data_IF_447591065058
#
_entry.id   IF_447591065058
#
_cell.length_a   1.000
_cell.length_b   1.000
_cell.length_c   1.000
_cell.angle_alpha   90.00
_cell.angle_beta   90.00
_cell.angle_gamma   90.00
#
_symmetry.space_group_name_H-M   'P 1'
#
loop_
_entity.id
_entity.type
_entity.pdbx_description
1 polymer ?
#
# COMPACT_ATOMS: atom_id res chain seq x y z
N UNK A 1 14.30 -17.81 17.14
CA UNK A 1 13.94 -16.01 17.20
C UNK A 1 12.53 -16.03 16.45
N UNK A 2 11.83 -15.93 16.89
CA UNK A 2 10.31 -15.30 15.53
C UNK A 2 10.91 -14.38 15.09
N UNK A 3 10.06 -14.40 13.67
CA UNK A 3 9.93 -13.59 13.00
C UNK A 3 8.66 -12.25 13.36
N UNK A 4 9.04 -11.25 13.80
CA UNK A 4 7.68 -10.07 13.96
C UNK A 4 7.59 -9.63 12.86
N UNK A 5 8.19 -9.47 12.38
CA UNK A 5 8.38 -8.98 10.81
C UNK A 5 6.36 -8.72 10.04
N UNK A 6 6.00 -8.11 9.24
CA UNK A 6 4.95 -8.20 8.82
C UNK A 6 5.01 -7.81 7.27
N UNK A 7 4.36 -8.80 6.41
CA UNK A 7 4.77 -9.11 5.28
C UNK A 7 3.76 -9.04 4.16
N UNK A 8 3.26 -8.21 3.43
CA UNK A 8 1.99 -7.86 2.56
C UNK A 8 1.90 -7.38 1.73
N UNK A 9 0.96 -8.26 0.82
CA UNK A 9 0.48 -8.24 -0.66
C UNK A 9 -0.57 -7.59 -0.55
N UNK A 10 -0.36 -5.91 -1.03
CA UNK A 10 -1.85 -5.44 -1.14
C UNK A 10 -2.38 -5.02 -3.05
N UNK A 11 -3.32 -5.26 -3.05
CA UNK A 11 -3.47 -5.43 -4.83
C UNK A 11 -4.81 -4.64 -5.17
N UNK A 12 -5.26 -3.81 -5.88
CA UNK A 12 -5.75 -2.75 -6.20
C UNK A 12 -6.43 -2.68 -7.79
N UNK A 13 -7.47 -2.46 -8.27
CA UNK A 13 -7.76 -2.71 -8.97
C UNK A 13 -8.44 -1.08 -9.34
N UNK A 14 -7.72 -0.08 -10.31
CA UNK A 14 -8.20 0.90 -10.95
C UNK A 14 -9.11 1.40 -11.87
N UNK A 15 -10.16 2.08 -11.52
CA UNK A 15 -11.12 2.83 -12.66
C UNK A 15 -10.54 3.09 -13.43
N UNK A 16 -10.61 2.74 -14.74
CA UNK A 16 -10.79 3.49 -16.37
C UNK A 16 -10.61 4.58 -15.89
N UNK A 17 -9.98 5.53 -16.79
CA UNK A 17 -10.18 7.02 -16.17
C UNK A 17 -9.36 7.85 -15.17
N UNK A 18 -9.39 6.86 -13.92
CA UNK A 18 -8.68 7.18 -12.62
C UNK A 18 -6.85 6.70 -13.27
N UNK A 19 -6.77 6.19 -13.29
CA UNK A 19 -5.20 6.01 -13.40
C UNK A 19 -4.06 6.54 -12.73
N UNK A 20 -3.59 7.51 -13.46
CA UNK A 20 -2.83 8.54 -13.17
C UNK A 20 -3.35 9.76 -11.97
N UNK A 21 -4.54 10.05 -11.87
CA UNK A 21 -4.58 10.55 -10.27
C UNK A 21 -4.07 9.69 -9.18
N UNK A 22 -4.88 8.16 -9.09
CA UNK A 22 -4.63 7.65 -8.29
C UNK A 22 -2.89 7.15 -8.40
N UNK A 23 -2.16 7.11 -9.11
CA UNK A 23 -1.01 6.77 -8.89
C UNK A 23 -0.23 8.41 -8.12
N UNK A 24 -1.30 9.52 -8.20
CA UNK A 24 -0.34 10.76 -7.41
C UNK A 24 -0.59 10.43 -6.36
N UNK A 25 -1.89 10.09 -6.06
CA UNK A 25 -2.28 9.74 -4.55
C UNK A 25 -1.08 9.09 -3.92
N UNK A 26 -1.16 7.77 -4.16
CA UNK A 26 0.10 7.11 -3.90
C UNK A 26 1.52 7.48 -3.88
N UNK A 27 1.70 8.58 -4.68
CA UNK A 27 3.24 8.82 -4.55
C UNK A 27 3.40 9.77 -3.79
N UNK A 28 1.96 10.68 -3.18
CA UNK A 28 2.65 11.93 -2.33
C UNK A 28 2.47 10.78 -1.23
N UNK A 29 1.44 9.73 -0.49
CA UNK A 29 1.79 8.86 0.38
C UNK A 29 2.81 8.24 1.09
N UNK A 30 3.75 7.39 -0.22
CA UNK A 30 4.72 6.82 -0.30
C UNK A 30 6.01 7.51 0.41
N UNK A 31 6.22 8.63 -0.20
CA UNK A 31 7.44 10.08 0.98
C UNK A 31 6.90 9.68 2.07
N UNK A 32 6.06 10.06 2.56
CA UNK A 32 6.47 10.19 4.10
C UNK A 32 6.42 8.48 4.84
N UNK A 33 5.42 7.58 4.12
CA UNK A 33 5.86 6.50 4.22
C UNK A 33 7.27 5.91 4.61
N UNK A 34 8.17 5.70 3.62
CA UNK A 34 9.80 5.44 3.47
C UNK A 34 10.25 5.75 4.84
N UNK A 35 9.57 7.27 5.28
CA UNK A 35 10.40 7.87 6.49
C UNK A 35 9.91 7.45 7.75
N UNK A 36 9.05 6.48 7.76
CA UNK A 36 8.52 5.99 9.07
C UNK A 36 9.68 4.58 9.58
N UNK A 37 9.82 4.72 10.74
CA UNK A 37 10.88 3.96 11.51
C UNK A 37 10.44 2.37 11.65
N UNK A 38 9.29 2.32 11.28
CA UNK A 38 8.73 0.87 11.15
C UNK A 38 9.02 0.29 10.07
N UNK A 39 8.97 1.17 8.67
CA UNK A 39 8.67 0.70 7.44
C UNK A 39 10.10 0.08 6.65
N UNK A 40 10.05 -0.78 6.09
CA UNK A 40 11.29 -1.33 6.15
C UNK A 40 11.41 -1.85 4.20
N UNK A 41 10.12 -1.80 3.84
CA UNK A 41 10.09 -1.99 2.23
C UNK A 41 8.74 -1.45 1.83
N UNK A 42 8.50 -0.77 0.87
CA UNK A 42 7.40 -0.26 0.08
C UNK A 42 7.72 -0.48 -0.98
N UNK A 43 7.08 -1.31 -1.85
CA UNK A 43 7.48 -1.28 -3.76
C UNK A 43 5.97 -1.30 -4.33
N UNK A 44 5.54 0.09 -4.69
CA UNK A 44 4.91 -0.15 -5.82
C UNK A 44 4.79 0.03 -7.24
N UNK A 45 4.19 -1.07 -7.29
CA UNK A 45 4.30 -1.46 -8.71
C UNK A 45 2.76 -1.53 -9.07
N UNK A 46 3.09 -2.34 -10.51
CA UNK A 46 2.00 -2.25 -11.36
C UNK A 46 2.41 -3.11 -12.51
N UNK A 47 0.79 -4.54 -12.57
CA UNK A 47 1.31 -5.70 -13.85
C UNK A 47 0.93 -4.55 -15.39
N UNK A 48 2.50 -5.56 -15.61
CA UNK A 48 2.69 -5.24 -17.21
C UNK A 48 1.65 -5.56 -18.19
N UNK A 49 1.01 -6.68 -17.68
CA UNK A 49 0.05 -6.96 -18.47
C UNK A 49 -1.16 -5.85 -18.29
N UNK A 50 -1.42 -5.54 -17.28
CA UNK A 50 -2.83 -4.66 -16.74
C UNK A 50 -2.46 -3.51 -16.11
N UNK A 51 -1.73 -2.39 -16.82
CA UNK A 51 -1.56 -0.91 -15.57
C UNK A 51 -2.60 -0.94 -14.72
N UNK A 52 -4.04 -1.15 -14.68
CA UNK A 52 -4.97 -0.67 -13.77
C UNK A 52 -4.98 -1.66 -12.99
N UNK A 53 -4.12 -2.44 -12.81
CA UNK A 53 -3.95 -3.85 -11.47
C UNK A 53 -2.85 -3.52 -11.03
N UNK A 54 -2.67 -2.65 -9.15
CA UNK A 54 -1.18 -2.35 -9.26
C UNK A 54 -1.02 -3.14 -8.01
N UNK A 55 -0.13 -3.36 -7.91
CA UNK A 55 0.35 -4.56 -6.60
C UNK A 55 1.43 -4.17 -5.80
N UNK A 56 1.13 -4.02 -4.52
CA UNK A 56 2.16 -3.17 -3.79
C UNK A 56 2.62 -4.57 -2.90
N UNK A 57 4.23 -4.60 -2.29
CA UNK A 57 4.84 -5.57 -2.09
C UNK A 57 5.41 -4.35 -0.45
N UNK A 58 4.81 -5.05 1.10
CA UNK A 58 5.45 -4.09 1.75
C UNK A 58 5.35 -5.01 2.79
N UNK A 59 6.46 -4.35 3.82
CA UNK A 59 7.17 -5.09 5.14
C UNK A 59 7.31 -3.94 6.05
N UNK A 60 6.78 -4.20 7.17
CA UNK A 60 6.44 -3.38 8.29
C UNK A 60 7.65 -4.45 9.33
N UNK A 61 8.03 -3.47 10.54
CA UNK A 61 9.02 -4.26 11.36
C UNK A 61 8.08 -5.01 12.40
N UNK A 62 7.46 -4.57 12.83
CA UNK A 62 6.13 -5.20 14.05
C UNK A 62 4.15 -5.13 13.53
N UNK A 63 3.95 -5.83 13.90
CA UNK A 63 2.12 -5.37 14.13
C UNK A 63 1.75 -3.64 14.36
N UNK A 64 2.70 -3.47 15.39
CA UNK A 64 2.51 -2.13 15.93
C UNK A 64 3.17 -0.99 14.88
N UNK A 65 4.05 -1.76 14.18
CA UNK A 65 4.36 -0.46 13.20
C UNK A 65 3.74 -0.41 12.09
N UNK A 66 3.11 -1.45 11.54
CA UNK A 66 1.86 -0.96 10.61
C UNK A 66 0.68 -0.74 10.98
N UNK A 67 0.52 -0.71 12.56
CA UNK A 67 -0.84 0.13 12.87
C UNK A 67 -0.59 1.44 13.07
N UNK A 68 0.94 1.60 13.60
CA UNK A 68 1.03 3.08 13.34
C UNK A 68 1.10 3.87 11.82
N UNK A 69 1.93 3.08 11.12
CA UNK A 69 1.19 3.54 9.58
C UNK A 69 0.00 4.12 9.11
N UNK A 70 -1.09 2.94 9.58
CA UNK A 70 -2.36 3.07 9.29
C UNK A 70 -3.55 4.41 10.07
N UNK A 71 -2.32 4.97 11.13
CA UNK A 71 -2.82 5.98 11.81
C UNK A 71 -2.17 7.07 11.32
N UNK A 72 -1.34 7.07 10.89
CA UNK A 72 -0.96 8.90 9.91
C UNK A 72 -2.14 9.51 9.31
N UNK A 73 -2.14 10.38 9.50
CA UNK A 73 -2.98 11.62 8.71
C UNK A 73 -2.87 11.27 7.41
N UNK A 74 -1.22 11.09 6.57
CA UNK A 74 -1.03 11.15 5.46
C UNK A 74 -1.89 9.77 4.84
N UNK A 75 -1.75 8.60 5.34
CA UNK A 75 -2.48 7.21 5.36
C UNK A 75 -3.86 7.57 4.98
N UNK A 76 -4.88 7.86 5.83
CA UNK A 76 -5.62 8.17 6.21
C UNK A 76 -6.40 9.22 5.07
N UNK A 77 -5.67 10.42 4.93
CA UNK A 77 -5.57 11.11 3.90
C UNK A 77 -5.62 10.46 2.06
N UNK A 78 -5.27 9.16 2.19
CA UNK A 78 -4.59 8.53 1.01
C UNK A 78 -5.97 7.65 1.03
N UNK A 79 -6.24 6.83 1.74
CA UNK A 79 -7.97 6.37 1.38
C UNK A 79 -8.71 7.15 1.14
N UNK A 80 -8.96 7.91 1.80
CA UNK A 80 -9.87 8.57 1.65
C UNK A 80 -9.93 9.85 0.01
N UNK A 81 -8.74 10.01 -0.18
CA UNK A 81 -8.80 10.58 -1.66
C UNK A 81 -9.15 9.06 -2.61
N UNK A 82 -8.66 8.00 -2.25
CA UNK A 82 -8.98 7.03 -3.42
C UNK A 82 -10.81 6.28 -3.16
N UNK A 83 -11.15 6.87 -2.62
CA UNK A 83 -13.04 6.43 -2.87
C UNK A 83 -13.57 7.28 -3.97
N UNK A 84 -14.37 5.91 -4.61
CA UNK A 84 -15.04 6.16 -5.47
C UNK A 84 -14.04 6.10 -7.30
N UNK A 85 -12.62 5.69 -7.03
CA UNK A 85 -11.87 5.88 -8.07
C UNK A 85 -10.78 3.92 -7.91
N UNK A 86 -11.64 3.23 -7.23
CA UNK A 86 -11.04 1.92 -7.67
C UNK A 86 -12.54 0.64 -8.14
N UNK A 87 -11.95 -0.19 -8.23
CA UNK A 87 -13.40 -1.38 -8.76
C UNK A 87 -12.63 -2.43 -7.68
N UNK A 88 -13.85 -2.56 -6.78
CA UNK A 88 -14.35 -3.35 -5.80
C UNK A 88 -13.45 -2.74 -4.54
N UNK A 89 -13.22 -3.66 -3.97
CA UNK A 89 -12.41 -3.69 -2.72
C UNK A 89 -10.72 -4.18 -2.95
N UNK A 90 -9.81 -3.30 -2.21
CA UNK A 90 -8.40 -3.81 -2.49
C UNK A 90 -8.37 -5.40 -1.85
N UNK A 91 -7.27 -6.22 -2.34
CA UNK A 91 -6.97 -7.39 -1.56
C UNK A 91 -6.18 -7.13 -0.70
N UNK A 92 -5.68 -7.38 0.77
CA UNK A 92 -4.57 -7.39 1.49
C UNK A 92 -4.48 -8.89 1.46
N UNK A 93 -3.29 -9.65 1.27
CA UNK A 93 -2.43 -10.85 1.39
C UNK A 93 -1.77 -10.82 2.70
N UNK A 94 -1.90 -11.11 3.84
CA UNK A 94 -0.81 -11.66 4.55
C UNK A 94 0.23 -12.41 4.33
N UNK A 95 1.63 -12.65 4.26
CA UNK A 95 3.08 -13.46 3.61
C UNK A 95 3.57 -13.34 5.22
N UNK A 96 4.13 -14.81 5.00
CA UNK A 96 5.13 -15.26 5.96
C UNK A 96 6.45 -15.58 5.29
N UNK A 97 7.60 -14.80 6.34
CA UNK A 97 8.96 -15.61 5.48
C UNK A 97 8.80 -17.15 5.45
N UNK A 98 9.68 -17.60 5.11
CA UNK A 98 9.41 -18.74 4.97
C UNK A 98 10.56 -19.74 5.97
#
# INVERSE_FOLDING_TARGET
MEDTKIYLLAEWTILPGCLEEVKAIFKEALIPTLQEPGCEALYETGRKDDPHKLVFFEVFSSAAAHEFHLEQDYTKRMFAALEGKMSGVPTLTKLSAL
#
